data_IF_320507036780
#
_entry.id   IF_320507036780
#
_cell.length_a   1.000
_cell.length_b   1.000
_cell.length_c   1.000
_cell.angle_alpha   90.00
_cell.angle_beta   90.00
_cell.angle_gamma   90.00
#
_symmetry.space_group_name_H-M   'P 1'
#
loop_
_entity.id
_entity.type
_entity.pdbx_description
1 polymer ?
#
# COMPACT_ATOMS: atom_id res chain seq x y z
N UNK A 1 30.68 3.37 22.86
CA UNK A 1 30.33 2.62 21.38
C UNK A 1 30.10 4.44 20.19
N UNK A 2 31.00 4.11 19.35
CA UNK A 2 30.86 5.25 18.13
C UNK A 2 29.54 5.22 18.07
N UNK A 3 28.52 5.75 17.76
CA UNK A 3 27.04 5.51 16.91
C UNK A 3 27.78 5.52 15.91
N UNK A 4 26.52 5.00 15.02
CA UNK A 4 26.46 4.08 13.50
C UNK A 4 26.57 5.52 12.47
N UNK A 5 27.42 5.76 11.97
CA UNK A 5 27.50 6.80 11.14
C UNK A 5 26.19 7.04 10.20
N UNK A 6 25.84 6.27 9.88
CA UNK A 6 24.80 6.02 8.86
C UNK A 6 23.36 6.13 9.32
N UNK A 7 23.17 6.54 10.89
CA UNK A 7 22.17 7.01 10.86
C UNK A 7 22.47 8.20 11.26
N UNK A 8 22.92 9.05 10.86
CA UNK A 8 22.85 10.46 10.35
C UNK A 8 21.92 10.88 9.96
N UNK A 9 20.85 12.33 10.34
CA UNK A 9 20.25 12.43 9.75
C UNK A 9 20.22 13.06 8.11
N UNK A 10 19.55 12.70 7.38
CA UNK A 10 19.47 12.82 5.57
C UNK A 10 18.84 14.73 5.09
N UNK A 11 19.09 15.39 5.05
CA UNK A 11 18.77 16.52 4.28
C UNK A 11 18.02 16.30 5.98
N UNK A 12 18.11 16.92 7.07
CA UNK A 12 17.37 16.98 8.52
C UNK A 12 16.49 16.13 8.93
N UNK A 13 16.35 15.24 7.67
CA UNK A 13 15.24 13.98 7.74
C UNK A 13 15.81 12.85 8.85
N UNK A 14 15.25 12.67 9.92
CA UNK A 14 16.18 11.29 10.55
C UNK A 14 15.57 10.15 10.07
N UNK A 15 15.92 8.96 10.80
CA UNK A 15 15.38 7.54 10.05
C UNK A 15 13.73 7.52 11.06
N UNK A 16 13.48 7.77 12.14
CA UNK A 16 12.25 7.86 12.92
C UNK A 16 10.99 8.64 11.30
N UNK A 17 11.54 9.79 11.31
CA UNK A 17 10.47 10.85 10.07
C UNK A 17 10.30 10.23 8.97
N UNK A 18 11.02 9.61 8.70
CA UNK A 18 11.50 8.69 6.90
C UNK A 18 10.38 7.52 7.42
N UNK A 19 10.93 6.75 8.22
CA UNK A 19 10.25 5.31 8.43
C UNK A 19 8.82 5.91 8.65
N UNK A 20 7.78 6.69 9.67
CA UNK A 20 7.01 7.49 9.94
C UNK A 20 6.25 7.65 8.77
N UNK A 21 6.92 8.35 7.59
CA UNK A 21 6.58 9.13 6.54
C UNK A 21 6.22 7.69 5.18
N UNK A 22 7.14 6.51 5.05
CA UNK A 22 6.80 5.31 4.36
C UNK A 22 5.47 4.89 4.64
N UNK A 23 5.63 4.79 5.97
CA UNK A 23 4.33 3.98 6.42
C UNK A 23 3.32 4.85 6.32
N UNK A 24 2.83 5.89 6.88
CA UNK A 24 1.52 6.79 5.88
C UNK A 24 1.47 6.49 4.39
N UNK A 25 2.74 7.00 3.67
CA UNK A 25 2.81 6.59 1.88
C UNK A 25 1.51 5.38 1.94
N UNK A 26 2.15 3.86 2.41
CA UNK A 26 1.73 2.56 2.27
C UNK A 26 -0.19 3.26 3.14
N UNK A 27 -0.18 3.76 3.56
CA UNK A 27 -1.78 4.33 4.20
C UNK A 27 -2.14 5.67 3.63
N UNK A 28 -1.90 5.62 2.07
CA UNK A 28 -2.27 6.59 1.16
C UNK A 28 -1.76 8.14 1.30
N UNK A 29 -0.68 8.58 1.85
CA UNK A 29 -0.38 9.79 1.55
C UNK A 29 0.47 9.90 0.58
N UNK A 30 0.27 10.98 -0.78
CA UNK A 30 1.29 11.64 -1.19
C UNK A 30 2.67 11.46 -0.89
N UNK A 31 3.52 11.64 -1.64
CA UNK A 31 4.69 12.08 -1.56
C UNK A 31 4.74 13.76 -1.20
N UNK A 32 3.75 14.59 -1.91
CA UNK A 32 3.54 15.83 -1.53
C UNK A 32 2.70 16.19 -0.27
N UNK A 33 1.92 15.41 0.39
CA UNK A 33 1.42 15.69 1.76
C UNK A 33 2.66 15.21 2.87
N UNK A 34 3.59 13.87 2.45
CA UNK A 34 4.95 13.29 3.53
C UNK A 34 5.48 15.17 3.29
N UNK A 35 6.01 15.45 2.33
CA UNK A 35 6.98 16.49 2.30
C UNK A 35 6.52 18.10 3.02
N UNK A 36 5.31 18.46 2.79
CA UNK A 36 4.93 19.45 3.84
C UNK A 36 4.64 19.01 5.20
N UNK A 37 3.98 17.70 5.78
CA UNK A 37 3.80 17.25 7.17
C UNK A 37 5.74 17.35 7.64
N UNK A 38 6.53 17.01 6.68
CA UNK A 38 7.89 17.12 7.09
C UNK A 38 8.54 18.65 7.46
N UNK A 39 7.64 19.42 6.78
CA UNK A 39 8.42 21.15 6.72
C UNK A 39 9.44 21.31 5.51
N UNK A 40 9.51 20.40 4.41
CA UNK A 40 10.92 20.41 3.30
C UNK A 40 10.35 20.41 2.36
N UNK A 41 10.53 20.92 1.39
CA UNK A 41 10.81 20.71 -0.45
C UNK A 41 10.69 19.59 -0.91
N UNK A 42 9.78 19.11 -1.76
CA UNK A 42 9.69 17.93 -2.43
C UNK A 42 11.04 17.11 -2.92
N UNK A 43 11.63 18.12 -3.65
CA UNK A 43 13.28 17.19 -3.73
C UNK A 43 13.86 17.28 -2.49
N UNK A 44 13.66 17.70 -1.61
CA UNK A 44 14.41 17.17 -0.22
C UNK A 44 13.74 16.10 0.61
N UNK A 45 12.74 15.91 0.07
CA UNK A 45 11.92 14.37 0.47
C UNK A 45 12.49 13.12 -0.70
N UNK A 46 12.36 13.50 -1.92
CA UNK A 46 13.17 12.47 -2.69
C UNK A 46 14.10 12.11 -2.78
N UNK A 47 15.37 13.00 -2.27
CA UNK A 47 17.00 12.85 -1.83
C UNK A 47 16.80 11.81 -1.12
N UNK A 48 16.63 12.12 0.67
CA UNK A 48 16.45 11.48 1.73
C UNK A 48 15.73 10.16 0.94
N UNK A 49 15.16 10.29 0.75
CA UNK A 49 14.05 8.84 0.24
C UNK A 49 14.88 7.95 -0.34
N UNK A 50 15.72 8.54 -1.42
CA UNK A 50 16.31 7.66 -2.04
C UNK A 50 18.04 7.23 -1.31
N UNK A 51 18.40 8.49 -0.48
CA UNK A 51 19.58 8.40 0.36
C UNK A 51 19.28 7.59 1.54
N UNK A 52 18.08 7.21 2.11
CA UNK A 52 17.66 6.29 3.38
C UNK A 52 17.84 4.52 2.63
N UNK A 53 17.32 4.91 1.70
CA UNK A 53 17.23 3.15 0.87
C UNK A 53 18.57 2.91 0.60
N UNK A 54 20.04 3.50 0.30
CA UNK A 54 20.79 3.34 0.01
C UNK A 54 21.71 3.24 1.26
N UNK A 55 21.61 3.73 2.19
CA UNK A 55 22.01 3.32 3.50
C UNK A 55 21.46 1.82 3.92
N UNK A 56 20.01 1.51 4.11
CA UNK A 56 19.80 0.36 3.87
C UNK A 56 20.64 -1.21 3.48
N UNK A 57 20.82 -0.38 2.47
CA UNK A 57 21.49 -1.48 1.53
C UNK A 57 23.27 -1.58 1.91
N UNK A 58 23.64 -0.78 2.34
CA UNK A 58 25.29 -0.24 2.54
C UNK A 58 24.94 -0.85 4.32
N UNK A 59 24.18 -0.89 4.79
CA UNK A 59 24.51 -1.12 6.75
C UNK A 59 24.10 -2.67 6.73
N UNK A 60 25.85 -3.31 6.89
CA UNK A 60 25.39 -4.84 6.71
C UNK A 60 25.49 -5.06 8.51
N UNK A 61 24.89 -4.63 8.91
CA UNK A 61 24.94 -4.35 10.45
C UNK A 61 23.14 -4.65 10.66
N UNK A 62 22.56 -4.61 9.50
CA UNK A 62 20.88 -4.75 9.44
C UNK A 62 20.35 -3.74 10.64
N UNK A 63 21.22 -2.56 11.82
CA UNK A 63 20.52 -1.84 12.47
C UNK A 63 19.48 -0.76 11.92
N UNK A 64 19.96 -0.12 10.88
CA UNK A 64 19.25 0.75 9.86
C UNK A 64 17.39 0.31 9.65
N UNK A 65 17.55 -1.32 9.25
CA UNK A 65 16.87 -1.91 8.71
C UNK A 65 15.57 -2.22 10.43
N UNK A 66 16.19 -2.82 11.34
CA UNK A 66 15.78 -2.98 12.72
C UNK A 66 14.76 -1.80 13.08
N UNK A 67 15.80 -0.40 13.23
CA UNK A 67 15.06 0.82 13.61
C UNK A 67 13.63 1.20 12.60
N UNK A 68 14.02 0.96 11.42
CA UNK A 68 13.38 1.62 10.67
C UNK A 68 12.06 0.56 11.09
N UNK A 69 11.93 -0.71 11.14
CA UNK A 69 10.92 -1.68 11.04
C UNK A 69 10.00 -1.41 12.57
N UNK A 70 10.60 -0.74 13.69
CA UNK A 70 10.32 -0.27 14.85
C UNK A 70 9.06 1.13 14.72
N UNK A 71 10.21 2.20 14.27
CA UNK A 71 9.67 3.47 14.07
C UNK A 71 8.53 3.53 12.93
N UNK A 72 8.29 2.19 11.98
CA UNK A 72 7.08 2.07 10.96
C UNK A 72 5.90 1.51 11.56
N UNK A 73 6.02 0.32 12.45
CA UNK A 73 5.39 0.21 13.33
C UNK A 73 4.49 0.81 14.14
N UNK A 74 5.10 2.44 14.52
CA UNK A 74 4.83 3.21 15.82
C UNK A 74 4.20 4.36 14.78
N UNK A 75 4.05 4.70 13.38
CA UNK A 75 4.13 5.87 12.94
C UNK A 75 2.52 6.27 13.14
N UNK A 76 1.89 5.36 13.93
CA UNK A 76 0.51 6.48 14.14
C UNK A 76 0.56 7.57 15.36
N UNK A 77 1.77 7.31 16.13
CA UNK A 77 2.10 7.75 17.29
C UNK A 77 3.21 8.88 16.68
N UNK A 78 3.62 9.02 15.44
CA UNK A 78 4.35 10.35 15.26
C UNK A 78 4.18 11.53 15.35
N UNK A 79 4.65 12.43 15.81
CA UNK A 79 3.95 13.64 15.95
C UNK A 79 3.76 14.53 15.04
N UNK A 80 4.28 14.22 13.30
CA UNK A 80 4.01 15.28 12.67
C UNK A 80 2.96 14.49 11.67
N UNK A 81 2.59 13.26 11.66
CA UNK A 81 1.71 12.61 11.04
C UNK A 81 0.64 11.73 11.78
N UNK A 82 0.55 12.10 12.92
CA UNK A 82 -0.60 11.20 13.87
C UNK A 82 -1.72 11.79 13.61
N UNK A 83 -2.28 13.01 13.16
CA UNK A 83 -3.60 13.48 12.17
C UNK A 83 -3.49 13.84 11.33
N UNK A 84 -2.83 13.28 10.13
CA UNK A 84 -2.89 13.21 9.00
C UNK A 84 -3.44 11.82 8.39
N UNK A 85 -4.43 12.32 7.46
CA UNK A 85 -5.33 11.38 6.77
C UNK A 85 -4.92 11.71 5.32
N UNK A 86 -5.22 10.46 4.37
CA UNK A 86 -5.14 10.40 3.08
C UNK A 86 -6.31 11.55 2.39
N UNK A 87 -6.04 12.65 1.56
CA UNK A 87 -7.23 13.32 0.83
C UNK A 87 -7.47 12.81 -0.14
N UNK A 88 -8.68 12.05 -0.16
CA UNK A 88 -9.69 10.61 -1.08
C UNK A 88 -10.26 11.90 -1.81
N UNK A 89 -11.02 11.50 -3.18
CA UNK A 89 -11.82 11.53 -4.00
C UNK A 89 -12.86 11.30 -3.33
N UNK A 90 -14.51 11.74 -3.63
CA UNK A 90 -15.38 10.82 -3.10
C UNK A 90 -15.80 9.67 -3.94
N UNK A 91 -15.07 9.07 -5.09
CA UNK A 91 -15.13 8.08 -5.65
C UNK A 91 -14.26 7.24 -5.33
N UNK A 92 -13.02 7.56 -4.90
CA UNK A 92 -12.03 6.50 -3.79
C UNK A 92 -12.53 6.66 -2.58
N UNK A 93 -13.19 7.19 -2.16
CA UNK A 93 -13.90 7.15 -0.53
C UNK A 93 -14.81 6.07 -0.79
N UNK A 94 -15.54 6.16 -1.55
CA UNK A 94 -16.51 4.96 -1.86
C UNK A 94 -16.44 3.72 -1.97
N UNK A 95 -14.82 3.38 -2.74
CA UNK A 95 -14.19 2.18 -3.24
C UNK A 95 -13.64 1.39 -1.67
N UNK A 96 -12.71 2.62 -0.84
CA UNK A 96 -12.61 2.34 0.72
C UNK A 96 -13.78 1.43 1.34
N UNK A 97 -14.86 1.77 1.13
CA UNK A 97 -16.29 2.00 2.02
C UNK A 97 -16.11 0.64 1.57
N UNK A 98 -16.69 0.18 0.08
CA UNK A 98 -16.85 -0.34 -0.43
C UNK A 98 -16.48 -1.95 -0.30
N UNK A 99 -14.91 -2.03 -0.12
CA UNK A 99 -13.55 -2.99 0.11
C UNK A 99 -13.71 -3.75 1.31
N UNK A 100 -14.19 -2.85 2.32
CA UNK A 100 -14.70 -3.22 3.80
C UNK A 100 -16.46 -3.74 4.26
N UNK A 101 -16.65 -3.57 3.20
CA UNK A 101 -18.85 -3.50 3.50
C UNK A 101 -18.96 -5.48 2.29
N UNK A 102 -18.17 -5.23 0.69
CA UNK A 102 -18.53 -6.30 -0.16
C UNK A 102 -17.34 -7.04 -0.05
N UNK A 103 -17.55 -8.26 0.26
CA UNK A 103 -16.89 -9.40 0.69
C UNK A 103 -16.31 -9.70 -1.28
N UNK A 104 -17.48 -9.85 -2.17
CA UNK A 104 -17.25 -10.39 -3.27
C UNK A 104 -16.49 -8.71 -3.87
N UNK A 105 -16.60 -8.05 -3.77
CA UNK A 105 -15.10 -6.96 -4.14
C UNK A 105 -13.88 -6.78 -4.27
N UNK A 106 -13.96 -7.25 -2.59
CA UNK A 106 -12.43 -7.72 -1.90
C UNK A 106 -12.26 -8.73 -2.54
N UNK A 107 -12.83 -9.95 -3.06
CA UNK A 107 -12.02 -11.00 -3.63
C UNK A 107 -11.48 -10.69 -4.76
N UNK A 108 -12.77 -9.91 -5.81
CA UNK A 108 -12.03 -9.57 -7.03
C UNK A 108 -11.02 -8.90 -7.15
N UNK A 109 -10.47 -7.83 -6.20
CA UNK A 109 -9.45 -6.48 -6.00
C UNK A 109 -8.63 -7.55 -5.85
N UNK A 110 -8.37 -8.71 -4.85
CA UNK A 110 -7.47 -9.47 -4.48
C UNK A 110 -6.94 -10.15 -5.69
N UNK A 111 -7.82 -10.63 -6.31
CA UNK A 111 -7.76 -11.39 -7.50
C UNK A 111 -6.71 -10.76 -8.74
N UNK A 112 -7.51 -9.31 -9.04
CA UNK A 112 -6.91 -8.26 -10.08
C UNK A 112 -5.76 -7.91 -9.37
N UNK A 113 -5.09 -8.07 -7.86
CA UNK A 113 -3.97 -7.56 -7.14
C UNK A 113 -3.10 -8.53 -7.64
N UNK A 114 -3.46 -9.60 -7.77
CA UNK A 114 -3.16 -10.86 -8.14
C UNK A 114 -2.02 -10.87 -9.21
N UNK A 115 -3.38 -10.93 -10.34
CA UNK A 115 -3.01 -11.19 -11.78
C UNK A 115 -2.25 -9.95 -11.95
N UNK A 116 -1.96 -8.44 -11.71
CA UNK A 116 -1.05 -7.68 -12.02
C UNK A 116 0.59 -7.79 -12.17
N UNK A 117 0.36 -8.63 -10.92
CA UNK A 117 1.77 -8.92 -10.11
C UNK A 117 2.27 -9.80 -10.95
N UNK A 118 1.53 -11.16 -11.63
CA UNK A 118 1.96 -12.12 -12.46
C UNK A 118 2.07 -11.60 -13.96
N UNK A 119 1.52 -10.50 -14.38
CA UNK A 119 2.18 -9.88 -15.48
C UNK A 119 3.51 -8.79 -15.01
N UNK A 120 3.88 -8.83 -13.92
CA UNK A 120 5.15 -8.17 -14.03
C UNK A 120 4.65 -6.69 -13.35
N UNK A 121 3.38 -6.03 -12.93
CA UNK A 121 3.00 -4.65 -12.89
C UNK A 121 2.97 -4.78 -11.36
N UNK A 122 3.10 -3.85 -10.75
CA UNK A 122 2.75 -3.30 -9.31
C UNK A 122 1.57 -3.41 -8.80
N UNK A 123 0.91 -4.47 -8.90
CA UNK A 123 -0.56 -4.44 -8.36
C UNK A 123 -1.07 -3.80 -7.22
N UNK A 124 -0.27 -3.42 -6.26
CA UNK A 124 -0.96 -2.71 -5.11
C UNK A 124 -0.86 -1.01 -5.57
N UNK A 125 0.32 -0.91 -6.30
CA UNK A 125 0.31 0.95 -6.95
C UNK A 125 -1.34 0.80 -7.93
N UNK A 126 -0.99 -0.57 -8.66
CA UNK A 126 -2.51 -0.22 -9.94
C UNK A 126 -3.90 -0.09 -9.35
N UNK A 127 -3.80 -0.78 -7.64
CA UNK A 127 -5.37 -0.46 -7.26
C UNK A 127 -5.10 0.28 -6.87
N UNK A 128 -4.15 1.37 -6.51
CA UNK A 128 -3.77 2.51 -5.63
C UNK A 128 -4.41 3.61 -6.53
N UNK A 129 -3.77 3.68 -7.80
CA UNK A 129 -3.83 4.01 -8.58
C UNK A 129 -5.49 4.46 -9.19
N UNK A 130 -6.44 3.18 -9.35
CA UNK A 130 -7.73 2.83 -9.83
C UNK A 130 -8.71 2.70 -9.13
N UNK A 131 -8.68 3.03 -7.68
CA UNK A 131 -9.74 2.97 -6.87
C UNK A 131 -9.42 3.65 -5.34
N UNK A 132 -8.27 4.23 -5.03
CA UNK A 132 -7.53 5.26 -4.24
C UNK A 132 -7.77 4.18 -2.88
N UNK A 133 -7.39 3.08 -3.44
CA UNK A 133 -7.85 2.12 -2.22
C UNK A 133 -5.66 1.75 -1.60
N UNK A 134 -5.84 2.51 -0.42
CA UNK A 134 -3.81 2.00 -0.18
C UNK A 134 -3.99 0.60 -0.01
N UNK A 135 -2.51 0.26 0.42
CA UNK A 135 -2.36 -1.02 1.26
C UNK A 135 -2.65 -1.35 2.38
N UNK A 136 -2.62 0.12 3.01
CA UNK A 136 -3.51 -0.09 4.42
C UNK A 136 -5.17 -0.34 4.28
N UNK A 137 -5.46 0.19 3.51
CA UNK A 137 -6.83 -0.12 3.20
C UNK A 137 -7.00 -1.52 2.99
N UNK A 138 -6.61 -2.15 2.30
CA UNK A 138 -6.42 -3.29 1.68
C UNK A 138 -6.12 -4.50 3.04
N UNK A 139 -5.14 -4.55 3.71
CA UNK A 139 -5.09 -5.30 4.62
C UNK A 139 -5.75 -5.15 6.19
N UNK A 140 -6.98 -4.09 6.28
CA UNK A 140 -7.60 -3.69 6.94
C UNK A 140 -9.44 -4.18 6.11
N UNK A 141 -9.61 -4.59 5.00
CA UNK A 141 -10.15 -5.43 4.44
C UNK A 141 -10.27 -7.09 4.86
N UNK A 142 -8.52 -7.61 4.30
CA UNK A 142 -8.34 -8.65 4.41
C UNK A 142 -8.82 -9.29 6.10
N UNK A 143 -8.47 -8.50 6.36
CA UNK A 143 -8.67 -8.98 8.41
C UNK A 143 -10.37 -8.89 8.62
N UNK A 144 -10.98 -7.94 8.21
CA UNK A 144 -12.67 -8.11 8.28
C UNK A 144 -13.16 -9.71 7.51
N UNK A 145 -12.48 -9.76 5.93
CA UNK A 145 -12.89 -10.91 5.28
C UNK A 145 -12.27 -12.03 5.45
N UNK A 146 -11.30 -12.39 6.16
CA UNK A 146 -10.15 -13.46 6.22
C UNK A 146 -11.56 -14.75 7.27
N UNK A 147 -12.19 -14.75 8.35
CA UNK A 147 -12.54 -15.75 8.51
C UNK A 147 -13.82 -15.76 7.80
N UNK A 148 -14.63 -15.06 6.77
CA UNK A 148 -15.49 -15.27 6.70
C UNK A 148 -15.45 -16.35 5.24
N UNK A 149 -14.35 -15.79 4.90
CA UNK A 149 -13.55 -16.24 3.62
C UNK A 149 -13.39 -18.05 3.96
N UNK A 150 -12.77 -18.24 4.73
CA UNK A 150 -12.28 -19.73 5.43
C UNK A 150 -13.66 -20.31 5.71
N UNK A 151 -14.65 -19.72 6.13
CA UNK A 151 -16.24 -20.16 5.99
C UNK A 151 -16.77 -20.59 5.18
N UNK A 152 -16.54 -19.80 4.30
CA UNK A 152 -17.27 -20.07 2.70
C UNK A 152 -16.44 -21.00 1.95
N UNK A 153 -14.96 -21.57 1.95
CA UNK A 153 -14.29 -22.15 1.23
C UNK A 153 -14.73 -24.00 1.75
N UNK A 154 -15.02 -23.88 3.17
CA UNK A 154 -15.02 -24.84 3.85
C UNK A 154 -16.54 -25.46 3.67
N UNK A 155 -17.47 -24.18 3.21
CA UNK A 155 -18.80 -24.56 2.82
C UNK A 155 -18.88 -24.89 1.55
N UNK A 156 -18.60 -24.34 0.54
CA UNK A 156 -18.13 -24.87 -0.50
C UNK A 156 -16.64 -24.41 -1.71
N UNK A 157 -15.74 -25.17 -1.60
CA UNK A 157 -14.24 -25.01 -1.79
C UNK A 157 -14.61 -25.10 -3.60
N UNK A 158 -15.72 -25.64 -4.65
CA UNK A 158 -15.62 -25.47 -5.54
C UNK A 158 -16.35 -24.50 -6.25
N UNK A 159 -17.35 -23.84 -5.30
CA UNK A 159 -18.01 -22.33 -5.65
C UNK A 159 -16.97 -21.93 -5.41
N UNK A 160 -16.02 -21.37 -4.43
CA UNK A 160 -15.14 -20.49 -4.20
C UNK A 160 -13.59 -20.55 -5.40
N UNK A 161 -13.46 -21.77 -5.64
CA UNK A 161 -12.33 -21.78 -7.01
C UNK A 161 -13.05 -21.27 -8.56
N UNK A 162 -14.30 -21.83 -8.56
CA UNK A 162 -15.07 -21.01 -9.80
C UNK A 162 -15.28 -19.75 -9.95
N UNK A 163 -15.24 -18.97 -8.68
CA UNK A 163 -15.49 -17.58 -8.79
C UNK A 163 -13.89 -16.87 -8.98
N UNK A 164 -13.07 -17.68 -8.41
CA UNK A 164 -11.44 -16.91 -8.16
C UNK A 164 -11.34 -17.22 -9.80
N UNK A 165 -11.48 -18.44 -10.51
CA UNK A 165 -10.84 -18.72 -12.00
C UNK A 165 -11.90 -17.48 -12.36
N UNK A 166 -13.24 -17.26 -12.33
CA UNK A 166 -13.93 -16.02 -13.26
C UNK A 166 -12.91 -14.71 -13.58
N UNK A 167 -12.69 -14.50 -12.02
CA UNK A 167 -11.82 -13.05 -11.74
C UNK A 167 -10.74 -12.75 -12.37
N UNK A 168 -9.39 -14.42 -12.48
CA UNK A 168 -8.68 -14.00 -12.88
C UNK A 168 -8.64 -14.16 -14.78
N UNK A 169 -9.75 -15.21 -14.99
CA UNK A 169 -9.71 -14.74 -16.89
C UNK A 169 -10.20 -13.82 -16.86
N UNK A 170 -10.97 -12.50 -15.89
CA UNK A 170 -11.22 -11.43 -16.43
C UNK A 170 -10.55 -9.95 -16.08
N UNK A 171 -8.74 -10.53 -15.29
CA UNK A 171 -7.81 -9.30 -15.24
C UNK A 171 -6.58 -9.95 -15.89
N UNK A 172 -6.69 -11.31 -16.19
CA UNK A 172 -5.57 -11.45 -17.75
C UNK A 172 -6.19 -11.36 -18.40
N UNK A 173 -7.47 -10.97 -19.33
CA UNK A 173 -7.83 -10.48 -20.45
C UNK A 173 -8.04 -8.95 -20.30
N UNK A 174 -8.11 -8.66 -18.87
CA UNK A 174 -8.06 -6.84 -19.26
C UNK A 174 -6.27 -6.47 -19.54
N UNK A 175 -5.19 -7.06 -18.48
CA UNK A 175 -4.03 -6.72 -18.85
C UNK A 175 -3.32 -7.08 -19.92
N UNK A 176 -4.06 -8.69 -20.60
CA UNK A 176 -3.13 -8.61 -21.59
C UNK A 176 -3.57 -7.99 -22.86
N UNK A 177 -4.92 -7.03 -22.81
CA UNK A 177 -5.56 -6.24 -24.19
C UNK A 177 -5.41 -4.96 -23.84
N UNK A 178 -5.36 -4.34 -22.61
CA UNK A 178 -5.14 -3.17 -21.91
C UNK A 178 -4.12 -2.55 -21.48
N UNK A 179 -3.21 -3.40 -20.81
CA UNK A 179 -1.95 -3.41 -20.23
C UNK A 179 -2.56 -2.05 -18.82
N UNK A 180 -1.99 -1.42 -17.97
CA UNK A 180 -2.19 -0.40 -16.91
C UNK A 180 -3.73 0.59 -17.19
N UNK A 181 -4.50 0.04 -17.97
CA UNK A 181 -5.56 0.96 -18.46
C UNK A 181 -6.65 0.92 -17.62
N UNK A 182 -7.85 2.36 -17.77
CA UNK A 182 -8.97 2.11 -16.57
C UNK A 182 -9.82 1.51 -16.48
N UNK A 183 -9.88 0.67 -15.12
CA UNK A 183 -10.97 -0.35 -14.77
C UNK A 183 -11.94 -0.02 -14.06
N UNK A 184 -11.86 1.29 -13.45
CA UNK A 184 -13.34 1.90 -13.00
C UNK A 184 -14.36 2.01 -13.38
N UNK A 185 -14.34 1.86 -14.82
CA UNK A 185 -15.47 1.94 -15.62
C UNK A 185 -16.09 1.17 -16.08
N UNK A 186 -15.87 -0.19 -15.77
CA UNK A 186 -15.98 -1.66 -16.54
C UNK A 186 -16.61 -2.88 -15.56
N UNK A 187 -16.58 -1.78 -14.32
CA UNK A 187 -17.49 -2.89 -12.87
C UNK A 187 -19.22 -2.43 -13.48
N UNK A 188 -19.62 -3.88 -14.17
CA UNK A 188 -21.13 -2.91 -13.95
C UNK A 188 -21.72 -3.08 -12.79
N UNK A 189 -23.41 -2.35 -12.80
CA UNK A 189 -23.71 -2.21 -11.55
C UNK A 189 -24.76 -2.95 -11.47
#
# INVERSE_FOLDING_TARGET
MSENPLLAPIQGITLEDYSAACAKMGSGLSEEQVAKALGVAMPVWQEANLGWQERMKEDATYQIVTLFGQHFGTADQHPKFSNLQAVLSPEATAYVEKIKTDKDFYQELEVARQVAYDHGLDGAGWVADQYGISIGDFQIAASIWNEQIHQDIAADSQKYVRTQDAYKEKYNQHFANNGTGDVAGDIEF
#
